data_IF_275278576502
#
_entry.id   IF_275278576502
#
_cell.length_a   1.000
_cell.length_b   1.000
_cell.length_c   1.000
_cell.angle_alpha   90.00
_cell.angle_beta   90.00
_cell.angle_gamma   90.00
#
_symmetry.space_group_name_H-M   'P 1'
#
loop_
_entity.id
_entity.type
_entity.pdbx_description
1 polymer ?
#
# COMPACT_ATOMS: atom_id res chain seq x y z
N UNK A 1 14.06 20.58 4.86
CA UNK A 1 13.80 20.99 3.24
C UNK A 1 12.68 21.45 3.30
N UNK A 2 12.03 22.52 2.77
CA UNK A 2 10.92 23.33 3.09
C UNK A 2 10.20 22.98 1.22
N UNK A 3 9.48 22.74 0.68
CA UNK A 3 8.98 23.14 -0.62
C UNK A 3 7.34 24.11 -0.54
N UNK A 4 7.12 24.81 -1.31
CA UNK A 4 5.90 25.09 -1.30
C UNK A 4 5.00 24.78 -2.32
N UNK A 5 3.88 24.96 -1.93
CA UNK A 5 2.83 24.82 -3.25
C UNK A 5 2.57 26.12 -4.50
N UNK A 6 2.67 25.21 -5.64
CA UNK A 6 2.43 26.42 -6.45
C UNK A 6 1.23 26.22 -7.43
N UNK A 7 0.71 27.01 -8.03
CA UNK A 7 -0.49 26.90 -9.24
C UNK A 7 0.07 26.42 -9.98
N UNK A 8 -0.82 25.18 -10.71
CA UNK A 8 -0.01 24.89 -12.41
C UNK A 8 -1.20 24.88 -13.35
N UNK A 9 -2.35 25.71 -13.73
CA UNK A 9 -3.67 25.67 -14.25
C UNK A 9 -4.46 25.74 -13.10
N UNK A 10 -5.47 24.68 -13.31
CA UNK A 10 -6.72 24.45 -11.79
C UNK A 10 -6.00 23.54 -10.81
N UNK A 11 -4.91 23.44 -11.03
CA UNK A 11 -4.36 22.40 -9.50
C UNK A 11 -3.05 22.95 -8.71
N UNK A 12 -3.12 22.59 -7.74
CA UNK A 12 -1.97 22.54 -7.00
C UNK A 12 -1.05 21.72 -6.92
N UNK A 13 0.31 21.73 -6.93
CA UNK A 13 1.23 20.80 -7.25
C UNK A 13 2.25 21.34 -6.08
N UNK A 14 3.19 20.43 -5.13
CA UNK A 14 4.59 20.19 -5.02
C UNK A 14 5.31 19.49 -5.47
N UNK A 15 6.43 20.25 -5.25
CA UNK A 15 7.96 19.87 -6.32
C UNK A 15 8.21 19.13 -5.29
N UNK A 16 8.88 17.77 -5.98
CA UNK A 16 9.74 17.33 -5.57
C UNK A 16 11.01 17.35 -5.53
N UNK A 17 11.53 17.52 -4.20
CA UNK A 17 13.11 17.69 -4.13
C UNK A 17 14.24 17.11 -4.89
N UNK A 18 14.92 17.40 -5.40
CA UNK A 18 15.99 16.86 -6.29
C UNK A 18 16.89 15.46 -5.68
N UNK A 19 17.22 15.47 -4.19
CA UNK A 19 17.84 14.44 -3.58
C UNK A 19 17.06 13.34 -3.37
N UNK A 20 15.48 13.35 -3.52
CA UNK A 20 14.67 11.97 -3.57
C UNK A 20 14.41 12.08 -5.13
N UNK A 21 14.77 10.69 -5.11
CA UNK A 21 14.89 9.94 -6.52
C UNK A 21 13.72 9.41 -6.47
N UNK A 22 12.13 9.86 -7.84
CA UNK A 22 11.25 9.03 -7.16
C UNK A 22 11.45 7.35 -8.42
N UNK A 23 11.07 6.50 -7.41
CA UNK A 23 10.94 5.19 -8.36
C UNK A 23 9.47 4.93 -9.32
N UNK A 24 8.65 5.17 -9.58
CA UNK A 24 7.28 5.78 -10.10
C UNK A 24 7.11 7.40 -10.41
N UNK A 25 5.92 6.83 -11.27
CA UNK A 25 5.85 8.25 -12.06
C UNK A 25 4.23 8.37 -11.35
N UNK A 26 3.48 7.44 -11.07
CA UNK A 26 1.90 7.59 -10.79
C UNK A 26 1.91 7.25 -8.93
N UNK A 27 0.90 7.88 -8.20
CA UNK A 27 1.08 8.11 -7.19
C UNK A 27 -0.14 7.66 -6.50
N UNK A 28 -0.44 6.98 -5.48
CA UNK A 28 -1.97 7.34 -4.74
C UNK A 28 -1.87 8.03 -4.09
N UNK A 29 -2.67 9.37 -3.34
CA UNK A 29 -2.82 10.23 -2.61
C UNK A 29 -3.83 10.47 -1.60
N UNK A 30 -3.10 10.47 -0.29
CA UNK A 30 -4.19 10.40 0.79
C UNK A 30 -4.00 11.30 1.95
N UNK A 31 -4.69 12.03 2.48
CA UNK A 31 -4.76 12.59 3.76
C UNK A 31 -4.69 12.10 5.16
N UNK A 32 -4.16 12.10 6.17
CA UNK A 32 -4.39 11.34 6.78
C UNK A 32 -4.96 12.37 8.25
N UNK A 33 -5.17 11.64 9.20
CA UNK A 33 -6.08 12.55 10.32
C UNK A 33 -5.34 14.07 10.94
N UNK A 34 -4.20 13.81 10.98
CA UNK A 34 -3.34 14.79 11.62
C UNK A 34 -3.07 15.73 10.05
N UNK A 35 -3.53 15.86 8.96
CA UNK A 35 -3.54 16.46 7.79
C UNK A 35 -1.82 16.26 7.01
N UNK A 36 -1.65 15.06 7.48
CA UNK A 36 0.02 15.07 6.49
C UNK A 36 -0.79 14.46 5.09
N UNK A 37 -0.11 15.07 3.93
CA UNK A 37 -0.32 14.33 2.52
C UNK A 37 0.64 13.35 2.33
N UNK A 38 0.26 12.24 2.36
CA UNK A 38 1.07 10.78 1.64
C UNK A 38 1.29 10.32 0.50
N UNK A 39 2.08 10.24 -0.47
CA UNK A 39 2.09 9.95 -1.73
C UNK A 39 3.07 8.56 -1.76
N UNK A 40 2.02 7.53 -2.30
CA UNK A 40 2.82 5.92 -2.17
C UNK A 40 2.71 5.91 -3.59
N UNK A 41 3.79 5.48 -4.33
CA UNK A 41 4.09 4.88 -5.75
C UNK A 41 2.91 3.83 -5.86
N UNK A 42 2.03 3.97 -6.90
CA UNK A 42 1.15 2.95 -7.06
C UNK A 42 1.87 1.88 -8.23
N UNK A 43 1.54 0.99 -7.55
CA UNK A 43 2.27 -0.51 -8.01
C UNK A 43 1.52 -1.46 -8.46
N UNK A 44 1.70 -2.22 -9.07
CA UNK A 44 0.28 -3.24 -9.76
C UNK A 44 0.57 -4.55 -8.46
N UNK A 45 -0.75 -4.86 -8.32
CA UNK A 45 -0.92 -6.08 -7.11
C UNK A 45 -0.33 -7.37 -8.06
N UNK A 46 0.49 -7.98 -7.18
CA UNK A 46 1.28 -9.13 -7.57
C UNK A 46 0.19 -10.50 -7.50
N UNK A 47 -0.81 -10.00 -6.73
CA UNK A 47 -2.52 -10.86 -6.83
C UNK A 47 -3.44 -10.85 -7.96
N UNK A 48 -3.07 -9.90 -8.54
CA UNK A 48 -3.85 -10.04 -10.03
C UNK A 48 -2.93 -10.01 -11.16
N UNK A 49 -1.71 -10.89 -11.10
CA UNK A 49 -0.93 -11.30 -12.38
C UNK A 49 -1.00 -12.96 -12.25
N UNK A 50 -1.48 -12.84 -13.09
CA UNK A 50 -1.76 -14.74 -13.14
C UNK A 50 -0.13 -15.34 -13.52
N UNK A 51 0.80 -14.39 -13.77
CA UNK A 51 1.91 -15.35 -14.37
C UNK A 51 2.71 -15.37 -12.53
N UNK A 52 2.71 -14.68 -11.77
CA UNK A 52 2.97 -14.08 -10.98
C UNK A 52 2.50 -15.18 -9.55
N UNK A 53 1.40 -15.35 -9.65
CA UNK A 53 0.17 -16.37 -8.67
C UNK A 53 1.20 -17.90 -9.49
N UNK A 54 1.80 -18.07 -10.84
CA UNK A 54 1.61 -19.60 -10.86
C UNK A 54 3.14 -19.52 -10.62
N UNK A 55 3.68 -18.60 -10.69
CA UNK A 55 5.26 -19.06 -10.40
C UNK A 55 6.37 -18.89 -8.63
N UNK A 56 4.66 -18.39 -8.10
CA UNK A 56 5.11 -18.46 -6.42
C UNK A 56 4.23 -18.80 -4.72
N UNK A 57 5.03 -19.87 -4.41
CA UNK A 57 4.49 -20.19 -3.50
C UNK A 57 4.18 -19.17 -2.37
N UNK A 58 2.45 -19.40 -2.62
CA UNK A 58 1.79 -18.45 -1.63
C UNK A 58 1.08 -19.38 -0.22
N UNK A 59 1.53 -20.46 0.08
CA UNK A 59 1.00 -21.55 0.61
C UNK A 59 2.01 -21.20 2.45
N UNK A 60 1.01 -21.05 2.87
CA UNK A 60 1.43 -20.66 4.57
C UNK A 60 0.81 -21.97 5.38
N UNK A 61 1.98 -22.89 6.25
CA UNK A 61 1.38 -23.48 7.48
C UNK A 61 0.55 -22.62 8.33
N UNK A 62 -0.25 -23.22 8.74
CA UNK A 62 -1.42 -22.57 9.92
C UNK A 62 -0.26 -22.58 10.96
N UNK A 63 -0.72 -21.44 11.60
CA UNK A 63 0.48 -21.43 13.37
C UNK A 63 -0.78 -21.65 13.86
N UNK A 64 -1.92 -21.46 14.06
CA UNK A 64 -3.16 -21.99 14.84
C UNK A 64 -3.82 -23.34 14.47
N UNK A 65 -2.68 -24.71 14.36
CA UNK A 65 -3.53 -25.56 13.54
C UNK A 65 -3.20 -26.81 15.20
N UNK A 66 -4.36 -27.92 15.16
CA UNK A 66 -4.59 -28.37 16.19
C UNK A 66 -5.48 -29.14 16.70
N UNK A 67 -5.71 -29.99 17.73
CA UNK A 67 -6.87 -30.75 18.24
C UNK A 67 -7.74 -29.18 18.66
N UNK A 68 -8.93 -29.17 19.02
CA UNK A 68 -9.53 -28.46 19.56
C UNK A 68 -9.96 -28.23 21.32
N UNK A 69 -9.04 -27.32 21.88
CA UNK A 69 -8.47 -27.50 23.24
C UNK A 69 -10.11 -26.90 24.18
N UNK A 70 -11.18 -26.75 23.41
CA UNK A 70 -12.26 -26.33 24.34
C UNK A 70 -13.00 -26.01 23.25
N UNK A 71 -14.57 -25.14 23.50
CA UNK A 71 -15.30 -24.18 23.06
C UNK A 71 -15.26 -23.34 21.62
N UNK A 72 -14.26 -23.83 21.28
CA UNK A 72 -13.88 -23.38 19.59
C UNK A 72 -14.84 -22.90 18.33
N UNK A 73 -15.92 -24.35 18.55
CA UNK A 73 -17.49 -23.92 18.28
C UNK A 73 -18.36 -22.97 18.91
N UNK A 74 -19.08 -21.89 18.46
CA UNK A 74 -20.53 -21.48 19.12
C UNK A 74 -21.32 -22.41 19.25
N UNK A 75 -21.95 -22.48 20.33
CA UNK A 75 -23.11 -23.39 20.87
C UNK A 75 -24.56 -22.29 20.49
N UNK A 76 -25.19 -22.21 19.17
CA UNK A 76 -26.59 -21.43 18.72
C UNK A 76 -27.57 -21.22 19.86
#
# INVERSE_FOLDING_TARGET
>A
MSVKIRKVGNSNTLTVPNDIKPIAHEFDVFQGRDGVIVYVPKHDNPFHNEAFIESHDLKQQEEFGGKLVGNEIPKD
#
